data_IF_249914037514
#
_entry.id   IF_249914037514
#
_cell.length_a   1.000
_cell.length_b   1.000
_cell.length_c   1.000
_cell.angle_alpha   90.00
_cell.angle_beta   90.00
_cell.angle_gamma   90.00
#
_symmetry.space_group_name_H-M   'P 1'
#
loop_
_entity.id
_entity.type
_entity.pdbx_description
1 polymer ?
#
# COMPACT_ATOMS: atom_id res chain seq x y z
N UNK A 1 -5.69 -10.64 26.20
CA UNK A 1 -5.34 -9.78 24.42
C UNK A 1 -6.06 -9.04 23.65
N UNK A 2 -7.32 -9.35 23.49
CA UNK A 2 -9.02 -8.72 23.46
C UNK A 2 -9.27 -7.69 23.75
N UNK A 3 -8.72 -8.07 25.14
CA UNK A 3 -8.98 -6.13 25.70
C UNK A 3 -8.35 -5.14 25.74
N UNK A 4 -6.43 -5.74 25.34
CA UNK A 4 -5.88 -4.68 25.51
C UNK A 4 -6.19 -3.78 23.79
N UNK A 5 -5.84 -4.78 23.02
CA UNK A 5 -6.75 -4.30 21.59
C UNK A 5 -7.77 -3.37 21.43
N UNK A 6 -8.63 -4.23 22.15
CA UNK A 6 -9.77 -3.22 22.45
C UNK A 6 -9.49 -1.28 22.62
N UNK A 7 -8.49 -1.29 23.78
CA UNK A 7 -8.30 -0.38 24.54
C UNK A 7 -7.80 0.48 23.76
N UNK A 8 -6.92 0.04 22.89
CA UNK A 8 -6.09 1.26 22.04
C UNK A 8 -7.44 1.37 20.51
N UNK A 9 -8.03 1.11 20.05
CA UNK A 9 -8.87 0.92 19.01
C UNK A 9 -9.86 2.29 19.68
N UNK A 10 -10.56 1.80 20.97
CA UNK A 10 -11.10 2.80 21.58
C UNK A 10 -10.59 4.48 22.68
N UNK A 11 -9.55 4.17 21.95
CA UNK A 11 -8.79 5.31 22.79
C UNK A 11 -8.17 6.62 21.59
N UNK A 12 -7.53 7.37 22.02
CA UNK A 12 -7.35 8.82 21.01
C UNK A 12 -5.42 8.38 21.19
N UNK A 13 -5.18 6.98 21.46
CA UNK A 13 -3.81 6.57 21.43
C UNK A 13 -3.41 6.41 19.61
N UNK A 14 -2.34 7.22 19.10
CA UNK A 14 -2.17 7.08 18.12
C UNK A 14 -0.95 6.35 17.13
N UNK A 15 -0.84 5.62 18.02
CA UNK A 15 0.26 4.01 17.74
C UNK A 15 -0.06 3.17 17.44
N UNK A 16 0.52 2.51 16.21
CA UNK A 16 0.22 1.37 15.67
C UNK A 16 0.35 0.09 16.61
N UNK A 17 -0.47 -0.65 17.35
CA UNK A 17 -0.30 -1.61 17.80
C UNK A 17 -0.23 -2.94 16.98
N UNK A 18 1.38 -2.84 17.38
CA UNK A 18 2.35 -3.67 16.86
C UNK A 18 2.14 -5.71 17.31
N UNK A 19 2.26 -5.82 18.48
CA UNK A 19 1.51 -6.90 18.80
C UNK A 19 0.02 -7.33 18.38
N UNK A 20 -0.65 -6.61 17.87
CA UNK A 20 -2.10 -7.14 17.54
C UNK A 20 -1.81 -7.28 15.70
N UNK A 21 -1.05 -6.42 15.31
CA UNK A 21 -0.66 -6.48 13.79
C UNK A 21 0.08 -8.30 13.64
N UNK A 22 0.98 -8.14 14.83
CA UNK A 22 2.43 -9.05 14.79
C UNK A 22 1.26 -10.82 14.98
N UNK A 23 0.30 -10.27 15.89
CA UNK A 23 -1.14 -11.93 16.11
C UNK A 23 -1.95 -12.10 14.89
N UNK A 24 -2.15 -10.84 14.00
CA UNK A 24 -3.24 -11.15 12.99
C UNK A 24 -1.98 -11.56 11.44
N UNK A 25 -0.88 -11.32 11.68
CA UNK A 25 -0.10 -11.56 10.89
C UNK A 25 1.00 -12.67 10.98
N UNK A 26 0.69 -13.62 11.73
CA UNK A 26 2.08 -14.59 12.79
C UNK A 26 3.16 -14.98 11.53
N UNK A 27 3.42 -15.51 10.99
CA UNK A 27 4.42 -15.34 9.96
C UNK A 27 5.10 -14.77 9.42
N UNK A 28 4.37 -13.25 9.09
CA UNK A 28 5.49 -12.58 8.20
C UNK A 28 5.29 -11.12 9.00
N UNK A 29 4.63 -11.10 9.61
CA UNK A 29 4.55 -9.97 10.62
C UNK A 29 4.41 -8.18 9.57
N UNK A 30 3.59 -8.58 8.55
CA UNK A 30 3.22 -7.86 7.27
C UNK A 30 1.58 -7.12 8.01
N UNK A 31 1.09 -5.94 7.66
CA UNK A 31 -0.28 -5.29 7.20
C UNK A 31 -0.24 -4.62 5.53
N UNK A 32 -1.34 -5.23 5.10
CA UNK A 32 -1.56 -4.72 4.07
C UNK A 32 -1.93 -3.29 3.89
N UNK A 33 -1.21 -2.58 2.71
CA UNK A 33 -1.19 -1.33 2.80
C UNK A 33 -1.40 -1.17 1.35
N UNK A 34 -3.02 0.31 1.07
CA UNK A 34 -3.60 0.37 -0.14
C UNK A 34 -2.66 1.97 -0.62
N UNK A 35 -2.20 1.94 -1.84
CA UNK A 35 -1.07 3.24 -2.02
C UNK A 35 -2.30 4.29 -2.70
N UNK A 36 -2.94 5.35 -2.80
CA UNK A 36 -4.33 6.15 -3.43
C UNK A 36 -3.39 7.37 -3.78
N UNK A 37 -3.53 7.67 -4.89
CA UNK A 37 -3.14 8.87 -5.69
C UNK A 37 -3.74 10.27 -4.82
N UNK A 38 -3.40 11.05 -4.49
CA UNK A 38 -3.80 12.38 -3.52
C UNK A 38 -4.76 13.17 -4.09
N UNK A 39 -4.80 13.26 -5.37
CA UNK A 39 -5.40 13.86 -6.79
C UNK A 39 -6.40 13.45 -7.07
N UNK A 40 -6.36 12.42 -7.69
CA UNK A 40 -7.37 11.46 -8.19
C UNK A 40 -8.17 11.06 -7.61
N UNK A 41 -7.93 10.37 -6.20
CA UNK A 41 -8.09 9.50 -5.14
C UNK A 41 -8.42 7.90 -5.77
N UNK A 42 -7.65 7.77 -6.58
CA UNK A 42 -7.56 6.45 -7.24
C UNK A 42 -6.69 5.47 -6.67
N UNK A 43 -7.10 4.18 -6.09
CA UNK A 43 -6.21 3.06 -5.70
C UNK A 43 -4.91 3.15 -6.93
N UNK A 44 -3.80 3.11 -6.20
CA UNK A 44 -3.09 2.84 -7.24
C UNK A 44 -2.33 1.10 -7.37
N UNK A 45 -1.99 1.13 -6.10
CA UNK A 45 -1.48 -0.93 -5.73
C UNK A 45 -2.06 -0.59 -4.00
N UNK A 46 -1.93 -2.43 -4.09
CA UNK A 46 -1.98 -3.17 -2.59
C UNK A 46 -0.82 -3.86 -2.61
N UNK A 47 -0.32 -3.31 -1.57
CA UNK A 47 1.29 -4.20 -1.23
C UNK A 47 1.12 -4.83 0.64
N UNK A 48 1.77 -4.63 1.03
CA UNK A 48 2.70 -5.39 2.17
C UNK A 48 3.50 -4.29 2.66
N UNK A 49 3.26 -4.26 3.88
CA UNK A 49 4.75 -3.50 4.67
C UNK A 49 4.93 -4.03 5.86
N UNK A 50 6.20 -4.41 6.56
CA UNK A 50 6.34 -4.24 7.77
C UNK A 50 6.71 -2.94 8.76
N UNK A 51 6.90 -3.49 9.84
CA UNK A 51 7.72 -2.30 10.83
C UNK A 51 9.07 -1.30 10.09
N UNK A 52 10.24 -2.24 9.97
CA UNK A 52 10.55 -1.99 8.94
C UNK A 52 10.71 -0.86 7.55
N UNK A 53 10.04 -1.61 6.87
CA UNK A 53 9.43 -0.82 5.52
C UNK A 53 8.48 0.29 5.73
N UNK A 54 7.65 0.23 6.71
CA UNK A 54 6.85 1.78 7.30
C UNK A 54 8.11 2.49 7.63
N UNK A 55 8.67 2.52 8.21
CA UNK A 55 9.65 3.20 8.95
C UNK A 55 10.89 3.75 7.84
N UNK A 56 11.24 2.86 6.99
CA UNK A 56 11.96 3.49 5.93
C UNK A 56 10.93 4.59 5.04
N UNK A 57 9.58 4.34 4.84
CA UNK A 57 8.99 4.75 3.64
C UNK A 57 8.74 6.29 4.57
N UNK A 58 8.55 6.58 6.35
CA UNK A 58 8.12 7.81 6.62
C UNK A 58 9.72 8.29 6.47
N UNK A 59 10.85 7.56 6.95
CA UNK A 59 11.77 8.49 6.73
C UNK A 59 12.43 9.26 5.37
N UNK A 60 11.96 8.60 4.24
CA UNK A 60 12.58 8.92 2.98
C UNK A 60 11.04 10.07 2.46
N UNK A 61 10.22 9.59 3.07
CA UNK A 61 8.67 10.45 2.47
C UNK A 61 8.51 9.47 0.70
N UNK A 62 9.31 8.55 0.65
CA UNK A 62 8.50 7.67 -0.73
C UNK A 62 8.05 6.63 0.14
N UNK A 63 7.86 5.39 -1.20
CA UNK A 63 6.76 4.36 -0.32
C UNK A 63 8.45 3.21 -0.92
N UNK A 64 7.97 2.62 0.45
CA UNK A 64 8.95 1.87 0.40
C UNK A 64 7.89 0.78 1.47
N UNK A 65 7.95 -0.79 0.72
CA UNK A 65 6.65 -2.00 0.62
C UNK A 65 8.18 -2.89 1.70
N UNK A 66 7.57 -4.03 1.47
CA UNK A 66 7.76 -5.47 2.21
C UNK A 66 7.53 -6.23 1.13
N UNK A 67 8.49 -6.84 0.48
CA UNK A 67 7.84 -7.90 -0.47
C UNK A 67 7.89 -9.37 0.39
N UNK A 68 6.92 -9.53 0.42
CA UNK A 68 6.62 -11.29 0.83
C UNK A 68 7.07 -12.48 0.13
N UNK A 69 6.99 -12.09 -1.18
CA UNK A 69 7.82 -13.11 -2.23
C UNK A 69 9.26 -13.45 -1.83
N UNK A 70 9.86 -12.33 -2.20
CA UNK A 70 11.45 -12.18 -1.65
C UNK A 70 11.71 -12.00 -0.62
N UNK A 71 11.14 -11.74 0.54
CA UNK A 71 10.98 -11.61 1.89
C UNK A 71 12.57 -10.71 2.09
N UNK A 72 11.98 -9.34 1.23
CA UNK A 72 13.06 -7.77 1.67
C UNK A 72 12.27 -6.73 1.45
N UNK A 73 12.63 -5.73 1.66
CA UNK A 73 12.30 -4.27 0.98
C UNK A 73 12.30 -4.01 -0.39
N UNK A 74 11.40 -3.73 -0.49
CA UNK A 74 10.56 -3.06 -1.62
C UNK A 74 10.94 -1.68 -1.98
N UNK A 75 11.61 -0.87 -2.68
CA UNK A 75 11.48 0.59 -2.67
C UNK A 75 10.58 0.68 -4.32
N UNK A 76 9.62 1.30 -4.07
CA UNK A 76 8.67 1.37 -4.96
C UNK A 76 9.22 2.11 -6.11
N UNK A 77 9.49 1.99 -7.25
CA UNK A 77 10.05 3.01 -8.45
C UNK A 77 11.43 2.72 -8.61
N UNK A 78 11.71 2.07 -7.60
CA UNK A 78 13.70 1.59 -7.34
C UNK A 78 14.43 1.39 -9.24
N UNK A 79 13.02 0.83 -9.75
CA UNK A 79 13.72 -0.26 -11.39
C UNK A 79 13.50 0.56 -12.44
N UNK A 80 11.94 0.96 -12.70
CA UNK A 80 10.89 1.10 -13.52
C UNK A 80 11.41 2.62 -13.32
N UNK A 81 11.62 3.65 -12.29
CA UNK A 81 12.01 5.13 -11.91
C UNK A 81 10.86 5.75 -11.43
N UNK A 82 9.24 4.63 -11.26
CA UNK A 82 8.21 5.78 -11.20
C UNK A 82 7.88 5.62 -9.84
N UNK A 83 8.56 6.55 -9.03
CA UNK A 83 8.68 6.74 -7.52
C UNK A 83 7.22 7.82 -7.24
N UNK A 84 7.29 7.52 -5.70
CA UNK A 84 6.23 8.08 -5.36
C UNK A 84 6.60 9.25 -4.25
N UNK A 85 5.98 10.23 -3.97
CA UNK A 85 5.95 11.05 -2.96
C UNK A 85 5.14 10.75 -1.97
N UNK A 86 4.90 10.32 -0.43
CA UNK A 86 4.20 10.15 0.84
C UNK A 86 3.68 11.39 1.35
N UNK A 87 2.52 11.41 1.62
CA UNK A 87 2.05 12.30 1.77
C UNK A 87 1.28 12.29 3.62
N UNK A 88 0.78 11.31 3.12
CA UNK A 88 -0.19 11.16 4.58
C UNK A 88 -0.09 9.20 4.90
N UNK A 89 -0.49 9.12 6.17
CA UNK A 89 -0.84 7.41 6.17
C UNK A 89 -1.96 7.34 7.08
N UNK A 90 -2.96 6.94 6.51
CA UNK A 90 -3.97 6.34 7.41
C UNK A 90 -4.37 5.26 7.35
N UNK A 91 -4.49 4.55 8.98
CA UNK A 91 -4.74 3.83 9.64
C UNK A 91 -6.61 3.47 10.08
N UNK A 92 -6.84 1.73 9.59
CA UNK A 92 -8.25 1.77 9.79
C UNK A 92 -8.47 1.33 11.34
N UNK A 93 -9.63 1.11 11.65
CA UNK A 93 -10.23 1.58 13.42
C UNK A 93 -9.09 0.26 13.92
N UNK A 94 -9.39 -1.00 13.13
CA UNK A 94 -8.61 -2.22 13.80
C UNK A 94 -7.04 -2.50 13.99
N UNK A 95 -6.34 -1.13 13.54
CA UNK A 95 -4.98 -1.07 12.89
C UNK A 95 -4.45 -2.23 12.42
N UNK A 96 -5.12 -2.71 11.42
CA UNK A 96 -4.26 -3.87 10.53
C UNK A 96 -4.51 -3.60 9.07
N UNK A 97 -4.60 -2.18 8.95
CA UNK A 97 -4.49 -1.92 7.27
C UNK A 97 -3.80 -0.67 7.38
N UNK A 98 -3.04 0.06 6.25
CA UNK A 98 -3.09 1.10 6.20
C UNK A 98 -3.80 1.69 4.57
N UNK A 99 -3.60 3.23 4.71
CA UNK A 99 -3.53 3.69 3.34
C UNK A 99 -2.27 4.97 3.19
N UNK A 100 -1.80 4.90 2.36
CA UNK A 100 -0.96 5.87 2.06
C UNK A 100 -1.40 6.51 0.76
N UNK A 101 -1.02 7.95 1.48
CA UNK A 101 -1.68 9.13 0.20
C UNK A 101 -0.39 9.36 -0.26
N UNK A 102 -0.42 9.42 -1.55
CA UNK A 102 0.95 9.35 -2.30
C UNK A 102 0.67 10.18 -3.72
N UNK A 103 1.95 10.91 -4.70
CA UNK A 103 1.66 11.16 -5.60
C UNK A 103 2.82 10.88 -6.24
N UNK A 104 2.46 10.38 -7.39
CA UNK A 104 3.65 10.08 -8.89
C UNK A 104 4.98 11.27 -8.70
N UNK A 105 5.81 10.89 -8.98
CA UNK A 105 6.81 11.69 -8.90
C UNK A 105 6.85 12.35 -10.50
N UNK A 106 7.06 11.19 -11.42
CA UNK A 106 7.29 11.55 -12.75
C UNK A 106 6.05 11.38 -13.34
N UNK A 107 4.98 11.25 -12.84
CA UNK A 107 3.63 10.83 -13.41
C UNK A 107 3.05 9.59 -13.75
N UNK A 108 4.38 8.48 -14.02
CA UNK A 108 4.52 6.97 -14.19
C UNK A 108 3.71 6.46 -13.24
N UNK A 109 3.07 5.21 -12.73
CA UNK A 109 2.53 4.53 -11.97
C UNK A 109 3.07 3.26 -11.96
N UNK A 110 2.70 2.35 -12.87
CA UNK A 110 3.20 1.24 -12.96
C UNK A 110 4.25 0.87 -13.90
N UNK A 111 5.12 -0.48 -13.82
CA UNK A 111 6.63 -0.75 -15.20
C UNK A 111 5.47 -1.30 -16.22
N UNK A 112 4.22 -0.97 -16.68
CA UNK A 112 4.07 -1.57 -17.51
C UNK A 112 3.00 -0.30 -18.51
N UNK A 113 2.42 -0.18 -19.99
CA UNK A 113 2.28 0.67 -20.64
C UNK A 113 1.64 0.74 -21.61
N UNK A 114 0.57 1.52 -22.07
CA UNK A 114 0.05 0.69 -23.21
C UNK A 114 -0.33 2.45 -24.27
N UNK A 115 0.43 2.33 -25.27
CA UNK A 115 0.30 3.30 -26.29
C UNK A 115 1.53 4.82 -25.49
N UNK A 116 2.47 4.42 -25.08
CA UNK A 116 2.94 5.18 -24.49
C UNK A 116 2.97 5.32 -22.98
N UNK A 117 1.58 5.19 -22.78
CA UNK A 117 0.89 5.81 -21.43
C UNK A 117 1.23 4.83 -20.57
N UNK A 118 2.16 5.45 -19.22
CA UNK A 118 2.04 4.26 -18.12
C UNK A 118 0.66 3.72 -17.12
N UNK A 119 0.56 2.36 -17.47
CA UNK A 119 -0.73 2.00 -16.72
C UNK A 119 -0.77 2.31 -15.27
N UNK A 120 -1.98 2.37 -14.44
CA UNK A 120 -2.54 2.10 -13.40
C UNK A 120 -1.92 0.56 -12.76
N UNK A 121 -1.75 -0.06 -11.56
CA UNK A 121 -1.47 -1.52 -11.39
C UNK A 121 -3.02 -2.01 -11.51
N UNK A 122 -4.41 -1.28 -11.16
CA UNK A 122 -5.31 -1.46 -11.62
C UNK A 122 -5.51 -1.51 -12.96
N UNK A 123 -5.67 -1.48 -14.28
CA UNK A 123 -5.93 -1.07 -15.50
C UNK A 123 -6.54 -2.44 -16.16
N UNK A 124 -6.94 -3.24 -15.70
CA UNK A 124 -8.13 -4.07 -16.26
C UNK A 124 -9.39 -4.33 -15.64
N UNK A 125 -10.26 -4.49 -16.13
CA UNK A 125 -11.50 -4.88 -15.07
C UNK A 125 -12.26 -5.94 -15.16
N UNK A 126 -12.52 -6.47 -14.52
CA UNK A 126 -13.16 -7.59 -14.58
C UNK A 126 -14.74 -7.81 -14.94
N UNK A 127 -15.44 -8.36 -15.92
CA UNK A 127 -16.75 -8.27 -15.97
C UNK A 127 -17.50 -9.29 -15.22
N UNK A 128 -18.46 -8.86 -14.40
CA UNK A 128 -19.08 -9.71 -13.21
C UNK A 128 -20.01 -10.71 -13.84
N UNK A 129 -20.59 -10.53 -15.39
CA UNK A 129 -21.28 -11.61 -16.03
C UNK A 129 -21.01 -12.63 -16.50
N UNK A 130 -19.63 -12.45 -17.59
CA UNK A 130 -18.45 -12.99 -17.77
C UNK A 130 -17.29 -13.42 -17.88
N UNK A 131 -16.76 -12.93 -16.50
CA UNK A 131 -15.58 -13.17 -15.87
C UNK A 131 -14.26 -13.39 -16.98
N UNK A 132 -14.83 -12.24 -17.93
CA UNK A 132 -13.39 -11.66 -18.43
C UNK A 132 -13.21 -10.84 -17.80
N UNK A 133 -11.81 -10.59 -18.48
CA UNK A 133 -10.58 -9.10 -18.23
C UNK A 133 -10.95 -7.94 -19.58
N UNK A 134 -11.06 -6.98 -19.20
CA UNK A 134 -11.40 -5.83 -20.21
C UNK A 134 -9.98 -4.97 -19.67
N UNK A 135 -9.32 -4.32 -21.14
CA UNK A 135 -8.03 -3.06 -20.43
C UNK A 135 -8.90 -1.58 -20.29
N UNK A 136 -8.81 -1.22 -19.01
CA UNK A 136 -9.74 -0.04 -19.06
C UNK A 136 -9.13 0.95 -20.01
N UNK A 137 -8.02 1.14 -20.30
CA UNK A 137 -7.32 2.52 -21.79
C UNK A 137 -7.62 2.03 -23.06
N UNK A 138 -8.32 0.82 -23.09
CA UNK A 138 -8.50 0.26 -24.15
C UNK A 138 -9.18 0.94 -25.44
#
# INVERSE_FOLDING_TARGET
MEKIMGLIEETTELMLDWEKINNISAENHVIPVAVQNMNTKEVILIAYVNKQALEESIKLRKIVLWSTSRNKLWFKGQESGNTFTLHRILVNCEQNSLVFIATPDKGGICHTSRNGVPNNCYYRELDMETMKLTHLNA
#
